data_IF_631270746717
#
_entry.id   IF_631270746717
#
_cell.length_a   1.000
_cell.length_b   1.000
_cell.length_c   1.000
_cell.angle_alpha   90.00
_cell.angle_beta   90.00
_cell.angle_gamma   90.00
#
_symmetry.space_group_name_H-M   'P 1'
#
loop_
_entity.id
_entity.type
_entity.pdbx_description
1 polymer ?
#
# COMPACT_ATOMS: atom_id res chain seq x y z
N UNK A 1 -19.10 47.97 -48.00
CA UNK A 1 -18.42 46.86 -48.06
C UNK A 1 -17.36 46.80 -46.75
N UNK A 2 -17.81 46.53 -45.99
CA UNK A 2 -16.88 45.78 -44.58
C UNK A 2 -15.73 45.56 -44.63
N UNK A 3 -14.59 45.84 -43.43
CA UNK A 3 -14.21 46.40 -42.59
C UNK A 3 -13.22 45.77 -41.89
N UNK A 4 -12.84 46.98 -40.79
CA UNK A 4 -12.27 46.59 -39.70
C UNK A 4 -11.13 45.13 -39.52
N UNK A 5 -10.15 45.51 -38.98
CA UNK A 5 -9.24 44.09 -38.76
C UNK A 5 -8.82 44.94 -37.33
N UNK A 6 -9.22 44.62 -36.20
CA UNK A 6 -8.52 44.94 -34.98
C UNK A 6 -7.42 45.22 -34.55
N UNK A 7 -6.34 45.35 -33.81
CA UNK A 7 -5.52 44.43 -33.27
C UNK A 7 -6.14 43.66 -32.04
N UNK A 8 -5.56 42.66 -32.11
CA UNK A 8 -5.57 41.74 -30.74
C UNK A 8 -4.25 42.20 -30.17
N UNK A 9 -4.71 42.89 -29.27
CA UNK A 9 -4.11 42.35 -27.89
C UNK A 9 -3.32 41.30 -27.44
N UNK A 10 -1.74 41.16 -27.72
CA UNK A 10 -0.80 40.13 -26.95
C UNK A 10 -1.03 39.87 -25.99
N UNK A 11 -2.36 38.68 -25.33
CA UNK A 11 -2.40 37.80 -24.36
C UNK A 11 -0.68 37.58 -23.21
N UNK A 12 -1.05 37.86 -22.37
CA UNK A 12 -0.03 36.87 -21.57
C UNK A 12 0.06 35.92 -21.60
N UNK A 13 1.30 34.83 -21.95
CA UNK A 13 1.01 33.41 -22.13
C UNK A 13 0.63 32.53 -20.57
N UNK A 14 0.00 31.92 -21.13
CA UNK A 14 -0.72 31.05 -19.58
C UNK A 14 0.94 30.00 -18.86
N UNK A 15 0.59 30.74 -17.45
CA UNK A 15 1.37 29.12 -16.49
C UNK A 15 2.55 28.88 -16.59
N UNK A 16 3.93 29.47 -16.39
CA UNK A 16 5.16 28.59 -15.84
C UNK A 16 5.25 27.69 -16.57
N UNK A 17 6.21 27.75 -17.22
CA UNK A 17 7.05 26.35 -17.56
C UNK A 17 7.61 25.71 -16.51
N UNK A 18 7.85 24.29 -15.86
CA UNK A 18 8.40 23.48 -14.88
C UNK A 18 10.03 24.53 -14.55
N UNK A 19 10.22 24.73 -13.40
CA UNK A 19 11.42 25.25 -13.04
C UNK A 19 12.82 24.17 -13.42
N UNK A 20 12.25 22.74 -13.82
CA UNK A 20 13.02 21.52 -13.77
C UNK A 20 12.37 20.37 -14.51
N UNK A 21 13.49 19.59 -14.97
CA UNK A 21 12.75 18.37 -15.74
C UNK A 21 12.25 17.73 -14.26
N UNK A 22 10.98 16.92 -15.05
CA UNK A 22 10.19 16.18 -13.80
C UNK A 22 11.12 15.05 -13.27
N UNK A 23 11.30 14.90 -11.78
CA UNK A 23 12.17 14.07 -11.34
C UNK A 23 11.19 12.89 -10.62
N UNK A 24 11.91 11.70 -10.06
CA UNK A 24 10.80 10.75 -9.87
C UNK A 24 11.39 10.49 -8.17
N UNK A 25 10.34 10.93 -6.95
CA UNK A 25 10.55 10.25 -5.50
C UNK A 25 10.22 8.88 -5.33
N UNK A 26 11.28 8.31 -5.09
CA UNK A 26 11.16 7.16 -4.84
C UNK A 26 11.20 6.69 -3.17
N UNK A 27 10.17 6.30 -2.57
CA UNK A 27 9.89 5.80 -1.11
C UNK A 27 9.63 4.60 -1.07
N UNK A 28 10.59 3.81 -0.42
CA UNK A 28 11.11 2.80 -0.16
C UNK A 28 11.03 2.65 1.81
N UNK A 29 9.79 1.29 1.91
CA UNK A 29 9.26 1.26 3.29
C UNK A 29 9.57 -0.11 3.82
N UNK A 30 10.52 -0.71 4.79
CA UNK A 30 11.00 -2.01 4.92
C UNK A 30 10.39 -2.89 6.00
N UNK A 31 9.79 -3.82 6.50
CA UNK A 31 9.62 -5.01 7.05
C UNK A 31 10.40 -4.53 8.66
N UNK A 32 9.54 -5.14 9.13
CA UNK A 32 10.11 -5.53 10.97
C UNK A 32 11.08 -5.65 11.55
N UNK A 33 12.00 -4.83 11.73
CA UNK A 33 13.27 -5.46 12.54
C UNK A 33 14.22 -5.81 11.20
N UNK A 34 13.99 -5.29 9.83
CA UNK A 34 15.17 -5.11 8.41
C UNK A 34 15.45 -4.14 8.94
N UNK A 35 17.04 -4.14 9.45
CA UNK A 35 18.16 -3.35 8.72
C UNK A 35 19.14 -4.00 7.54
N UNK A 36 19.86 -2.91 7.10
CA UNK A 36 20.41 -3.59 6.22
C UNK A 36 21.90 -4.53 6.90
N UNK A 37 21.46 -6.05 6.95
CA UNK A 37 22.28 -6.89 7.61
C UNK A 37 22.93 -7.75 6.52
N UNK A 38 23.40 -9.32 6.41
CA UNK A 38 23.90 -10.17 5.34
C UNK A 38 22.61 -10.61 4.96
N UNK A 39 21.20 -10.55 5.27
CA UNK A 39 20.10 -11.09 4.66
C UNK A 39 19.01 -10.32 4.39
N UNK A 40 19.46 -9.57 3.58
CA UNK A 40 18.57 -8.11 3.17
C UNK A 40 17.13 -8.60 2.41
N UNK A 41 16.67 -7.73 2.45
CA UNK A 41 15.05 -8.07 2.54
C UNK A 41 15.25 -7.49 0.51
N UNK A 42 13.64 -7.39 0.02
CA UNK A 42 13.95 -6.92 -1.49
C UNK A 42 13.59 -5.48 -1.86
N UNK A 43 12.97 -5.34 -0.48
CA UNK A 43 12.82 -3.91 -0.84
C UNK A 43 14.71 -2.98 -0.47
N UNK A 44 15.65 -3.20 0.74
CA UNK A 44 17.01 -3.12 0.43
C UNK A 44 17.54 -3.53 -1.24
N UNK A 45 17.73 -4.78 -1.75
CA UNK A 45 18.09 -5.35 -2.84
C UNK A 45 17.13 -4.08 -3.92
N UNK A 46 15.99 -3.98 -4.07
CA UNK A 46 14.95 -2.85 -4.78
C UNK A 46 16.24 -1.44 -4.48
N UNK A 47 15.95 -1.10 -3.61
CA UNK A 47 16.62 0.20 -3.13
C UNK A 47 18.83 0.63 -3.74
N UNK A 48 19.03 -0.61 -3.91
CA UNK A 48 20.39 -1.00 -4.54
C UNK A 48 20.11 -0.82 -5.63
N UNK A 49 19.26 -1.38 -6.41
CA UNK A 49 18.70 -1.43 -8.03
C UNK A 49 18.42 0.30 -8.38
N UNK A 50 18.37 1.07 -7.50
CA UNK A 50 18.56 2.43 -7.97
C UNK A 50 19.12 3.58 -8.14
N UNK A 51 19.06 4.07 -9.49
CA UNK A 51 19.95 5.31 -9.77
C UNK A 51 19.35 6.42 -8.55
N UNK A 52 20.85 6.63 -8.27
CA UNK A 52 21.14 7.91 -6.99
C UNK A 52 21.30 9.13 -7.70
N UNK A 53 21.27 10.16 -8.75
CA UNK A 53 21.62 10.88 -9.33
C UNK A 53 20.21 11.44 -8.70
N UNK A 54 19.95 13.11 -7.89
CA UNK A 54 19.20 13.93 -7.39
C UNK A 54 18.33 14.39 -8.28
N UNK A 55 19.07 14.97 -9.46
CA UNK A 55 18.82 15.52 -11.04
C UNK A 55 17.08 15.08 -11.38
N UNK A 56 17.55 13.65 -11.74
CA UNK A 56 16.61 12.68 -12.06
C UNK A 56 15.78 12.19 -10.70
N UNK A 57 16.10 11.19 -10.14
CA UNK A 57 15.35 10.68 -8.60
C UNK A 57 15.99 10.98 -7.54
N UNK A 58 15.22 10.99 -6.63
CA UNK A 58 15.48 11.15 -4.76
C UNK A 58 14.85 9.66 -4.46
N UNK A 59 15.68 9.10 -3.68
CA UNK A 59 15.55 7.65 -3.15
C UNK A 59 15.82 7.97 -1.69
N UNK A 60 14.09 7.61 -1.20
CA UNK A 60 14.01 7.17 0.23
C UNK A 60 14.10 6.23 1.23
N UNK A 61 14.79 5.48 1.87
CA UNK A 61 14.64 4.33 2.55
C UNK A 61 14.15 4.50 3.93
N UNK A 62 13.63 3.81 4.26
CA UNK A 62 13.34 3.82 5.84
C UNK A 62 13.22 2.41 6.36
N UNK A 63 13.76 1.85 6.70
CA UNK A 63 14.00 0.45 7.80
C UNK A 63 12.72 0.50 8.18
N UNK A 64 12.53 -0.78 8.57
CA UNK A 64 11.38 -1.17 9.56
C UNK A 64 11.17 -1.17 10.95
N UNK A 65 10.00 -1.38 11.51
CA UNK A 65 9.89 -1.29 12.96
C UNK A 65 11.01 -2.04 13.71
N UNK A 66 12.10 -1.73 14.50
CA UNK A 66 13.15 -2.84 15.16
C UNK A 66 12.43 -3.41 16.64
N UNK A 67 12.28 -4.61 16.58
CA UNK A 67 12.05 -4.73 18.17
C UNK A 67 13.34 -5.44 18.83
N UNK A 68 14.07 -4.17 19.32
CA UNK A 68 15.38 -4.93 20.15
C UNK A 68 15.10 -4.95 21.11
N UNK A 69 15.22 -6.06 22.25
CA UNK A 69 15.59 -6.26 23.49
C UNK A 69 17.19 -6.48 24.31
N UNK A 70 17.75 -5.92 24.10
CA UNK A 70 18.86 -6.00 25.76
C UNK A 70 18.34 -7.51 26.09
N UNK A 71 19.56 -8.18 26.48
CA UNK A 71 19.78 -9.61 27.03
C UNK A 71 19.70 -9.48 28.50
N UNK A 72 18.69 -9.18 29.36
CA UNK A 72 18.68 -9.93 30.94
C UNK A 72 17.44 -9.21 31.85
N UNK A 73 16.39 -9.72 31.63
CA UNK A 73 15.86 -9.81 32.56
C UNK A 73 14.44 -10.88 32.33
N UNK A 74 15.12 -11.60 32.68
CA UNK A 74 14.27 -13.10 32.49
C UNK A 74 12.93 -12.97 33.83
N UNK A 75 11.67 -13.24 33.55
CA UNK A 75 10.76 -13.66 34.81
C UNK A 75 9.89 -14.78 33.89
N UNK A 76 9.37 -15.94 34.27
CA UNK A 76 9.02 -17.04 33.63
C UNK A 76 7.47 -17.26 33.78
N UNK A 77 6.81 -16.63 32.73
CA UNK A 77 5.17 -16.74 32.27
C UNK A 77 4.74 -15.74 31.46
N UNK A 78 4.51 -16.18 29.92
CA UNK A 78 3.57 -16.27 28.92
C UNK A 78 3.37 -15.06 28.76
N UNK A 79 3.47 -13.93 27.85
CA UNK A 79 2.57 -13.24 27.20
C UNK A 79 3.68 -12.76 26.08
N UNK A 80 5.11 -12.24 26.01
CA UNK A 80 5.52 -11.57 25.92
C UNK A 80 6.36 -11.20 24.26
N UNK A 81 6.34 -12.11 23.63
CA UNK A 81 7.00 -11.98 21.95
C UNK A 81 6.25 -11.40 21.34
N UNK A 82 4.85 -11.80 21.04
CA UNK A 82 3.91 -11.48 19.84
C UNK A 82 3.30 -10.34 20.55
N UNK A 83 3.12 -10.00 21.50
CA UNK A 83 2.48 -8.81 22.11
C UNK A 83 3.32 -7.54 22.05
N UNK A 84 4.64 -7.59 21.90
CA UNK A 84 5.38 -6.90 21.95
C UNK A 84 5.98 -6.18 20.87
N UNK A 85 5.74 -7.60 19.91
CA UNK A 85 5.40 -6.56 18.04
C UNK A 85 4.34 -6.28 17.97
N UNK A 86 3.13 -6.36 18.45
CA UNK A 86 2.16 -5.72 18.30
C UNK A 86 2.06 -3.94 19.43
N UNK A 87 2.43 -4.09 20.25
CA UNK A 87 2.52 -3.04 20.82
C UNK A 87 3.19 -1.79 20.15
N UNK A 88 4.42 -2.81 19.90
CA UNK A 88 5.60 -1.60 19.24
C UNK A 88 5.11 -0.75 18.29
N UNK A 89 4.49 -1.87 17.10
CA UNK A 89 4.05 -1.58 15.83
C UNK A 89 2.86 -0.59 15.81
N UNK A 90 1.83 -0.73 16.66
CA UNK A 90 0.91 0.68 16.96
C UNK A 90 1.12 2.09 17.56
N UNK A 91 2.38 1.83 18.06
CA UNK A 91 3.04 3.26 18.21
C UNK A 91 3.99 4.08 16.98
N UNK A 92 4.45 2.99 16.32
CA UNK A 92 5.38 3.58 15.26
C UNK A 92 5.09 3.90 13.73
N UNK A 93 3.56 3.22 13.56
CA UNK A 93 2.78 2.99 12.19
C UNK A 93 2.96 4.56 12.05
N UNK A 94 2.13 5.58 12.63
CA UNK A 94 1.92 6.64 12.70
C UNK A 94 3.29 7.94 12.35
N UNK A 95 4.15 7.64 13.18
CA UNK A 95 5.52 8.03 12.60
C UNK A 95 6.27 7.75 10.96
N UNK A 96 5.97 6.51 10.98
CA UNK A 96 6.70 5.81 9.74
C UNK A 96 5.72 6.86 8.51
N UNK A 97 4.40 6.82 9.08
CA UNK A 97 3.79 7.34 7.85
C UNK A 97 3.98 8.74 7.58
N UNK A 98 4.19 9.86 8.64
CA UNK A 98 4.30 11.11 8.62
C UNK A 98 6.27 11.28 8.48
N UNK A 99 6.89 10.43 8.58
CA UNK A 99 8.29 10.29 7.91
C UNK A 99 7.97 10.58 6.74
N UNK A 100 7.65 9.73 6.06
CA UNK A 100 7.77 9.55 4.67
C UNK A 100 6.37 10.76 3.30
N UNK A 101 5.33 11.08 4.76
CA UNK A 101 4.82 11.96 4.23
C UNK A 101 5.90 13.56 4.45
N UNK A 102 6.45 13.41 5.43
CA UNK A 102 7.44 15.14 5.71
C UNK A 102 8.66 15.11 4.94
N UNK A 103 9.24 13.47 4.51
CA UNK A 103 10.00 13.40 3.30
C UNK A 103 9.18 14.05 1.83
N UNK A 104 8.15 13.27 1.08
CA UNK A 104 7.46 14.31 0.28
C UNK A 104 7.03 16.22 0.13
N UNK A 105 6.25 16.21 1.25
CA UNK A 105 6.27 17.57 1.84
C UNK A 105 7.25 18.35 1.78
N UNK A 106 9.05 17.94 2.08
CA UNK A 106 9.83 18.58 1.65
C UNK A 106 10.96 18.75 0.16
N UNK A 107 10.77 18.02 -0.41
CA UNK A 107 10.80 17.39 -1.56
C UNK A 107 10.36 17.29 -3.03
N UNK A 108 8.80 17.85 -2.97
CA UNK A 108 7.83 17.32 -4.16
C UNK A 108 7.67 18.62 -4.65
N UNK A 109 8.26 18.68 -6.18
CA UNK A 109 7.78 19.83 -6.61
C UNK A 109 6.81 19.48 -7.71
N UNK A 110 6.09 20.35 -8.10
CA UNK A 110 4.78 20.21 -8.97
C UNK A 110 5.57 19.70 -10.30
N UNK A 111 4.51 18.68 -10.67
CA UNK A 111 4.70 17.60 -11.99
C UNK A 111 6.56 16.89 -11.65
N UNK A 112 6.71 16.42 -10.60
CA UNK A 112 7.58 15.14 -10.04
C UNK A 112 6.54 13.91 -9.93
N UNK A 113 6.61 12.96 -10.14
CA UNK A 113 6.37 11.58 -9.74
C UNK A 113 6.31 10.97 -8.92
N UNK A 114 5.94 10.42 -8.04
CA UNK A 114 5.74 9.69 -6.93
C UNK A 114 5.58 7.61 -7.07
N UNK A 115 6.46 7.31 -6.56
CA UNK A 115 6.24 5.69 -6.74
C UNK A 115 6.84 5.49 -5.20
N UNK A 116 5.71 4.83 -4.84
CA UNK A 116 6.09 3.75 -2.98
C UNK A 116 6.36 2.74 -3.52
N UNK A 117 7.02 1.96 -2.30
CA UNK A 117 7.65 0.49 -1.98
C UNK A 117 7.63 -0.22 -1.25
N UNK A 118 7.21 -1.15 -0.58
CA UNK A 118 7.28 -1.50 0.77
C UNK A 118 6.56 -3.41 1.07
N UNK A 119 7.54 -3.87 1.73
CA UNK A 119 7.23 -5.32 2.30
C UNK A 119 6.41 -5.01 3.65
N UNK A 120 5.55 -6.36 3.70
CA UNK A 120 5.07 -6.51 5.25
C UNK A 120 4.55 -5.74 5.64
N UNK A 121 4.59 -5.03 7.01
CA UNK A 121 4.66 -3.81 7.30
C UNK A 121 4.75 -2.16 6.84
N UNK A 122 6.04 -2.49 6.62
CA UNK A 122 6.29 -1.46 5.30
C UNK A 122 5.51 -1.38 4.30
N UNK A 123 4.88 -1.93 3.55
CA UNK A 123 4.29 -2.17 2.62
C UNK A 123 2.82 -1.59 2.88
N UNK A 124 2.19 -2.13 4.33
CA UNK A 124 1.09 -1.23 4.92
C UNK A 124 1.41 0.44 4.94
N UNK A 125 2.64 0.42 5.65
CA UNK A 125 3.19 1.82 5.94
C UNK A 125 2.89 3.04 4.06
N UNK A 126 3.65 2.32 3.33
CA UNK A 126 3.17 2.43 2.10
C UNK A 126 1.93 2.98 1.17
N UNK A 127 0.74 2.14 1.91
CA UNK A 127 -0.71 1.92 1.26
C UNK A 127 -1.23 3.28 1.99
N UNK A 128 -0.58 3.63 3.28
CA UNK A 128 -1.42 4.34 4.48
C UNK A 128 -0.82 5.67 3.81
N UNK A 129 0.66 6.02 3.66
CA UNK A 129 0.99 7.10 3.14
C UNK A 129 -0.12 7.46 1.51
N UNK A 130 -0.13 6.71 0.65
CA UNK A 130 -1.21 6.99 -0.70
C UNK A 130 -2.27 7.07 0.04
N UNK A 131 -3.33 6.74 0.91
CA UNK A 131 -4.03 6.80 1.59
C UNK A 131 -4.22 8.43 2.10
N UNK A 132 -3.03 8.59 2.77
CA UNK A 132 -3.11 9.99 3.29
C UNK A 132 -3.41 11.02 2.52
N UNK A 133 -2.33 10.95 1.35
CA UNK A 133 -1.94 11.75 0.20
C UNK A 133 -3.10 12.02 -0.92
N UNK A 134 -4.55 11.03 -0.80
CA UNK A 134 -5.94 10.62 -1.38
C UNK A 134 -6.09 11.92 -0.55
N UNK A 135 -6.42 11.27 0.62
CA UNK A 135 -7.77 12.17 1.60
C UNK A 135 -7.16 13.48 2.40
N UNK A 136 -6.27 14.24 2.62
CA UNK A 136 -5.93 15.01 2.93
C UNK A 136 -4.88 16.24 2.38
N UNK A 137 -4.64 15.35 0.98
CA UNK A 137 -3.50 15.81 -0.16
C UNK A 137 -2.10 16.35 0.76
N UNK A 138 -0.90 16.96 0.35
CA UNK A 138 0.36 16.91 0.48
C UNK A 138 0.27 18.71 1.52
N UNK A 139 0.58 18.48 2.45
CA UNK A 139 1.10 19.70 2.89
C UNK A 139 2.00 20.74 2.36
N UNK A 140 2.29 21.86 1.83
CA UNK A 140 2.93 22.94 1.40
C UNK A 140 4.41 22.82 2.14
N UNK A 141 5.77 22.68 1.66
CA UNK A 141 6.95 22.96 2.55
C UNK A 141 6.78 23.95 3.73
N UNK A 142 7.64 23.34 4.89
CA UNK A 142 8.22 23.82 5.87
C UNK A 142 6.97 23.84 6.95
N UNK A 143 5.57 23.05 6.28
CA UNK A 143 4.49 23.61 7.30
C UNK A 143 4.59 22.06 8.66
N UNK A 144 5.85 21.54 9.11
CA UNK A 144 6.09 20.80 9.78
C UNK A 144 5.23 20.14 11.39
N UNK A 145 5.06 21.33 11.61
CA UNK A 145 3.83 21.63 12.87
C UNK A 145 2.49 20.75 12.67
N UNK A 146 1.88 21.20 11.30
CA UNK A 146 0.33 20.19 10.93
C UNK A 146 0.57 18.84 10.37
N UNK A 147 1.65 18.40 10.27
CA UNK A 147 1.49 16.88 9.97
C UNK A 147 0.77 16.38 10.95
N UNK A 148 1.05 16.34 12.08
CA UNK A 148 0.47 15.65 13.45
C UNK A 148 -1.17 15.30 12.91
N UNK A 149 -1.74 17.14 12.88
CA UNK A 149 -2.80 16.91 12.58
C UNK A 149 -3.68 16.58 11.21
N UNK A 150 -2.69 17.10 10.21
CA UNK A 150 -3.42 16.00 8.87
C UNK A 150 -3.39 14.34 9.26
N UNK A 151 -2.42 14.13 9.81
CA UNK A 151 -2.47 12.59 9.85
C UNK A 151 -4.00 11.92 11.33
N UNK A 152 -3.89 13.09 12.15
CA UNK A 152 -5.52 12.91 12.60
C UNK A 152 -6.95 13.16 12.11
N UNK A 153 -6.24 13.80 10.98
CA UNK A 153 -7.54 13.63 10.07
C UNK A 153 -7.47 12.91 9.25
N UNK A 154 -6.29 12.33 9.02
CA UNK A 154 -6.73 11.20 7.81
C UNK A 154 -6.67 9.70 8.48
N UNK A 155 -6.70 9.38 9.59
CA UNK A 155 -7.02 8.74 10.33
C UNK A 155 -8.77 8.92 10.45
N UNK A 156 -9.60 9.44 10.66
CA UNK A 156 -10.60 9.35 11.53
C UNK A 156 -11.72 8.94 9.82
N UNK A 157 -12.56 8.14 10.28
CA UNK A 157 -14.12 7.54 9.10
C UNK A 157 -15.16 8.70 9.44
N UNK A 158 -15.09 9.49 10.58
CA UNK A 158 -16.26 10.10 11.07
C UNK A 158 -16.58 11.05 9.59
N UNK A 159 -18.18 11.07 9.36
CA UNK A 159 -18.85 11.90 8.22
C UNK A 159 -18.66 13.29 8.27
N UNK A 160 -18.53 13.87 9.73
CA UNK A 160 -17.83 15.11 9.85
C UNK A 160 -16.80 15.20 9.87
N UNK A 161 -15.86 14.55 9.65
CA UNK A 161 -14.29 14.91 9.62
C UNK A 161 -13.82 14.67 7.84
N UNK A 162 -15.15 14.52 7.03
CA UNK A 162 -14.95 14.09 5.52
C UNK A 162 -14.70 16.18 5.14
N UNK A 163 -15.55 16.61 5.82
CA UNK A 163 -15.94 18.02 5.26
C UNK A 163 -14.53 18.69 6.19
N UNK A 164 -13.85 18.57 7.08
CA UNK A 164 -13.11 18.84 7.78
C UNK A 164 -11.47 18.58 7.19
N UNK A 165 -11.36 17.50 5.88
CA UNK A 165 -10.34 16.68 5.57
C UNK A 165 -10.23 17.73 3.98
N UNK A 166 -11.78 17.97 3.70
CA UNK A 166 -11.60 19.03 2.68
C UNK A 166 -11.34 20.41 2.40
N UNK A 167 -11.76 20.59 3.56
CA UNK A 167 -11.68 22.14 3.53
C UNK A 167 -10.01 22.25 4.14
N UNK A 168 -9.15 21.87 5.01
CA UNK A 168 -8.17 21.07 5.54
C UNK A 168 -7.00 21.01 4.09
N UNK A 169 -7.31 19.93 3.64
CA UNK A 169 -6.90 20.43 2.40
C UNK A 169 -6.91 21.31 0.82
N UNK A 170 -7.90 22.07 0.98
CA UNK A 170 -8.36 23.21 0.09
C UNK A 170 -7.53 24.38 0.61
N UNK A 171 -7.14 24.45 2.18
CA UNK A 171 -6.47 25.63 2.87
C UNK A 171 -4.90 25.38 2.76
N UNK A 172 -3.82 23.93 2.99
CA UNK A 172 -2.88 23.77 3.42
C UNK A 172 -2.32 22.89 2.56
N UNK A 173 -3.02 22.11 1.30
CA UNK A 173 -2.60 20.84 0.76
C UNK A 173 -2.20 21.43 -0.88
N UNK A 174 -1.62 20.34 -1.43
CA UNK A 174 -1.73 20.62 -2.74
C UNK A 174 -2.07 18.98 -3.30
N UNK A 175 -2.72 18.89 -4.22
CA UNK A 175 -3.06 17.17 -4.87
C UNK A 175 -1.27 16.32 -5.39
N UNK A 176 -1.31 15.24 -5.23
CA UNK A 176 0.05 14.85 -5.54
C UNK A 176 -0.57 13.42 -6.50
N UNK A 177 -0.44 13.24 -7.57
CA UNK A 177 -0.49 12.39 -8.57
C UNK A 177 0.38 10.61 -7.82
N UNK A 178 -0.20 9.71 -7.54
CA UNK A 178 0.87 8.40 -7.28
C UNK A 178 1.00 7.73 -8.49
N UNK A 179 1.99 7.91 -8.90
CA UNK A 179 1.98 6.68 -10.64
C UNK A 179 2.44 5.73 -10.00
N UNK A 180 3.04 4.84 -9.13
CA UNK A 180 3.50 3.32 -8.96
C UNK A 180 3.30 3.11 -7.35
N UNK A 181 2.78 2.22 -6.81
CA UNK A 181 2.52 1.36 -5.47
C UNK A 181 3.12 -0.31 -5.57
N UNK A 182 4.43 -0.44 -5.56
CA UNK A 182 4.40 -1.45 -5.79
C UNK A 182 5.06 -2.45 -4.28
N UNK A 183 4.11 -3.42 -3.87
CA UNK A 183 4.55 -3.97 -2.62
C UNK A 183 4.64 -5.92 -2.86
N UNK A 184 5.04 -6.19 -1.26
CA UNK A 184 5.71 -7.64 -0.90
C UNK A 184 4.75 -8.11 0.41
N UNK A 185 4.18 -8.93 -0.22
CA UNK A 185 2.99 -9.53 1.02
C UNK A 185 2.35 -8.46 2.21
N UNK A 186 1.96 -7.78 1.84
CA UNK A 186 1.03 -6.40 2.81
C UNK A 186 0.73 -7.23 3.96
N UNK A 187 1.08 -6.97 4.77
CA UNK A 187 -0.08 -7.91 5.91
C UNK A 187 -0.92 -6.75 7.08
N UNK A 188 -1.84 -6.50 7.35
CA UNK A 188 -2.68 -5.89 8.35
C UNK A 188 -1.62 -5.73 9.46
N UNK A 189 -1.45 -4.37 10.19
CA UNK A 189 -0.92 -4.36 11.89
C UNK A 189 -2.52 -4.83 12.68
N UNK A 190 -2.06 -6.36 13.10
CA UNK A 190 -3.14 -6.76 14.31
C UNK A 190 -3.11 -6.05 15.34
N UNK A 191 -3.33 -5.18 15.99
CA UNK A 191 -3.16 -4.89 16.97
C UNK A 191 -4.19 -5.88 17.86
N UNK A 192 -3.81 -6.48 19.17
CA UNK A 192 -4.71 -7.52 19.96
C UNK A 192 -6.31 -7.23 19.94
N UNK A 193 -6.96 -5.54 19.79
CA UNK A 193 -8.18 -5.46 19.82
C UNK A 193 -8.44 -4.74 18.38
N UNK A 194 -8.65 -5.04 17.39
CA UNK A 194 -9.16 -4.49 16.45
C UNK A 194 -8.96 -3.33 16.02
N UNK A 195 -7.44 -2.71 15.30
CA UNK A 195 -7.45 -1.55 15.09
C UNK A 195 -7.85 -1.50 13.63
N UNK A 196 -8.93 -0.78 13.49
CA UNK A 196 -9.78 -0.47 11.83
C UNK A 196 -9.02 -0.47 10.55
N UNK A 197 -8.70 -0.72 10.06
CA UNK A 197 -8.03 -0.88 8.87
C UNK A 197 -7.57 0.92 8.76
N UNK A 198 -6.59 1.75 8.37
CA UNK A 198 -6.67 2.95 8.04
C UNK A 198 -7.33 3.29 6.25
N UNK A 199 -7.87 4.35 6.78
CA UNK A 199 -8.88 4.93 5.38
C UNK A 199 -7.90 4.77 3.48
N UNK A 200 -8.44 3.87 2.92
CA UNK A 200 -8.04 4.47 1.63
C UNK A 200 -6.94 2.95 1.33
N UNK A 201 -6.27 2.78 2.30
CA UNK A 201 -5.43 1.50 2.31
C UNK A 201 -5.71 0.05 1.40
N UNK A 202 -6.85 0.07 1.13
CA UNK A 202 -7.51 -1.41 0.28
C UNK A 202 -7.99 -0.87 -0.43
N UNK A 203 -8.53 0.61 -0.95
CA UNK A 203 -9.32 1.49 -2.13
C UNK A 203 -8.69 2.53 -2.35
N UNK A 204 -7.84 3.17 -3.08
CA UNK A 204 -7.51 4.43 -3.65
C UNK A 204 -7.58 4.82 -4.76
N UNK A 205 -8.21 5.39 -5.36
CA UNK A 205 -8.09 6.41 -6.89
C UNK A 205 -7.13 7.08 -7.37
N UNK A 206 -6.52 7.51 -6.54
CA UNK A 206 -4.90 8.67 -6.85
C UNK A 206 -3.57 7.84 -7.17
N UNK A 207 -3.75 6.31 -7.09
CA UNK A 207 -2.80 5.43 -7.33
C UNK A 207 -3.33 5.43 -8.58
N UNK A 208 -2.24 5.29 -9.77
CA UNK A 208 -2.60 4.84 -11.26
C UNK A 208 -1.77 3.82 -11.46
N UNK A 209 -0.88 2.78 -10.62
CA UNK A 209 -0.38 1.48 -10.54
C UNK A 209 -0.29 0.96 -9.48
N UNK A 210 -0.86 -0.16 -9.18
CA UNK A 210 -0.77 -1.01 -8.08
C UNK A 210 -0.59 -2.65 -8.15
N UNK A 211 0.60 -2.81 -7.49
CA UNK A 211 1.24 -4.58 -8.09
C UNK A 211 1.35 -5.00 -6.39
N UNK A 212 1.20 -5.98 -6.47
CA UNK A 212 1.36 -6.91 -5.15
C UNK A 212 1.70 -8.36 -5.00
N UNK A 213 3.10 -8.79 -4.53
CA UNK A 213 3.27 -9.92 -4.63
C UNK A 213 3.01 -10.18 -3.35
N UNK A 214 2.42 -11.94 -3.38
CA UNK A 214 1.40 -12.49 -2.56
C UNK A 214 2.03 -13.87 -2.25
N UNK A 215 2.23 -14.50 -0.89
CA UNK A 215 2.86 -15.37 -0.10
C UNK A 215 2.00 -16.49 -0.28
N UNK A 216 2.29 -17.67 -0.89
CA UNK A 216 1.31 -18.81 -1.47
C UNK A 216 1.28 -19.84 0.04
N UNK A 217 2.53 -19.87 0.24
CA UNK A 217 2.85 -20.84 1.58
C UNK A 217 2.74 -20.27 2.66
N UNK A 218 2.72 -19.13 3.15
CA UNK A 218 2.41 -18.42 4.32
C UNK A 218 1.08 -18.70 5.30
N UNK A 219 1.04 -19.43 6.47
CA UNK A 219 0.05 -19.88 6.97
C UNK A 219 0.33 -19.58 8.62
N UNK A 220 0.78 -18.52 9.05
CA UNK A 220 0.71 -18.10 10.44
C UNK A 220 -0.58 -16.90 10.70
N UNK A 221 -0.93 -17.04 11.80
CA UNK A 221 -2.56 -16.49 12.07
C UNK A 221 -2.41 -14.88 11.50
N UNK A 222 -1.41 -14.63 12.26
CA UNK A 222 -1.32 -12.80 12.27
C UNK A 222 -0.59 -12.07 10.49
N UNK A 223 -0.22 -13.24 10.01
CA UNK A 223 -0.01 -13.06 8.67
C UNK A 223 -0.93 -13.29 7.38
N UNK A 224 -1.86 -12.38 7.72
CA UNK A 224 -3.20 -12.42 6.57
C UNK A 224 -3.14 -11.35 5.81
N UNK A 225 -3.01 -11.93 4.47
CA UNK A 225 -2.60 -10.71 3.43
C UNK A 225 -3.50 -9.82 3.07
N UNK A 226 -3.34 -8.32 3.02
CA UNK A 226 -4.49 -7.42 2.87
C UNK A 226 -4.08 -7.19 1.05
N UNK A 227 -5.49 -7.71 0.63
CA UNK A 227 -5.71 -7.61 -0.67
C UNK A 227 -6.25 -6.31 -1.06
N UNK A 228 -5.52 -5.73 -2.63
CA UNK A 228 -6.66 -4.03 -2.84
C UNK A 228 -8.14 -4.89 -3.03
N UNK A 229 -8.32 -3.93 -2.65
CA UNK A 229 -10.08 -4.02 -2.82
C UNK A 229 -10.90 -3.34 -3.93
N UNK A 230 -11.25 -4.50 -5.26
CA UNK A 230 -11.76 -3.43 -6.29
C UNK A 230 -13.15 -2.89 -5.83
N UNK A 231 -13.62 -1.82 -6.40
CA UNK A 231 -14.71 -1.07 -5.84
C UNK A 231 -15.81 -2.12 -6.42
N UNK A 232 -16.72 -2.66 -4.88
CA UNK A 232 -17.84 -3.73 -5.86
C UNK A 232 -18.84 -2.66 -6.42
N UNK A 233 -20.06 -3.42 -7.21
CA UNK A 233 -21.19 -2.21 -7.68
C UNK A 233 -21.37 -1.40 -6.47
N UNK A 234 -21.26 -0.30 -6.10
CA UNK A 234 -21.47 0.49 -5.12
C UNK A 234 -22.78 -0.18 -4.61
N UNK A 235 -23.21 -0.38 -3.63
CA UNK A 235 -24.69 -0.21 -2.33
C UNK A 235 -24.68 0.98 -2.46
N UNK A 236 -25.52 1.33 -3.54
CA UNK A 236 -25.90 3.15 -3.09
C UNK A 236 -26.32 3.37 -1.89
N UNK A 237 -25.38 3.38 -0.99
CA UNK A 237 -25.03 4.79 0.11
C UNK A 237 -26.29 5.63 -0.47
N UNK A 238 -27.34 5.90 -0.08
CA UNK A 238 -28.03 7.40 -0.23
C UNK A 238 -27.08 8.05 0.26
N UNK A 239 -26.64 8.77 -1.28
CA UNK A 239 -25.75 10.12 -0.90
C UNK A 239 -27.18 10.76 0.46
N UNK A 240 -26.21 10.84 1.44
CA UNK A 240 -27.10 11.86 2.42
C UNK A 240 -27.51 13.29 2.07
N UNK A 241 -27.95 13.15 0.91
CA UNK A 241 -28.26 14.82 0.03
C UNK A 241 -29.87 14.43 0.05
N UNK A 242 -30.53 13.50 -0.35
CA UNK A 242 -32.16 13.74 -0.65
C UNK A 242 -32.99 13.26 1.13
N UNK A 243 -32.66 13.06 1.69
CA UNK A 243 -33.27 12.47 2.68
C UNK A 243 -34.03 14.29 3.45
N UNK A 244 -33.40 14.83 2.81
CA UNK A 244 -33.73 16.65 3.41
C UNK A 244 -35.13 17.03 2.42
N UNK A 245 -35.88 16.73 1.95
CA UNK A 245 -36.96 16.96 1.01
C UNK A 245 -38.59 16.17 1.16
N UNK A 246 -38.65 15.42 1.84
CA UNK A 246 -39.81 14.13 1.55
C UNK A 246 -40.34 14.39 3.12
N UNK A 247 -40.14 15.33 4.48
CA UNK A 247 -40.01 15.33 6.06
C UNK A 247 -41.20 16.50 6.32
N UNK A 248 -42.13 17.66 5.53
CA UNK A 248 -42.65 18.57 5.48
C UNK A 248 -43.75 17.67 5.12
N UNK A 249 -45.10 17.72 6.27
CA UNK A 249 -46.61 17.62 6.52
C UNK A 249 -46.42 16.57 7.51
N UNK A 250 -47.48 16.60 8.75
CA UNK A 250 -47.76 16.18 9.64
C UNK A 250 -47.54 16.48 10.86
N UNK A 251 -48.03 17.67 11.68
CA UNK A 251 -49.00 18.10 13.38
C UNK A 251 -48.97 17.48 13.70
N UNK A 252 -48.83 18.45 15.24
CA UNK A 252 -49.05 18.41 16.56
C UNK A 252 -49.20 17.11 17.54
N UNK A 253 -48.52 17.38 18.86
CA UNK A 253 -48.91 17.78 19.99
C UNK A 253 -47.94 17.97 21.51
N UNK A 254 -48.42 18.59 21.95
CA UNK A 254 -47.82 18.62 23.30
C UNK A 254 -46.84 18.13 23.96
N UNK A 255 -45.90 18.81 24.69
CA UNK A 255 -46.73 19.86 26.31
C UNK A 255 -45.07 20.09 26.86
N UNK A 256 -44.77 21.52 27.19
CA UNK A 256 -44.29 22.28 28.71
C UNK A 256 -42.71 21.77 28.78
N UNK A 257 -41.88 22.69 29.37
CA UNK A 257 -41.48 23.03 30.53
C UNK A 257 -40.48 24.34 30.34
N UNK A 258 -40.17 25.62 30.19
CA UNK A 258 -39.11 26.71 31.10
C UNK A 258 -37.77 26.82 30.40
N UNK A 259 -37.63 27.64 29.89
CA UNK A 259 -36.85 28.88 30.17
C UNK A 259 -35.63 29.43 30.74
N UNK A 260 -34.76 29.75 29.78
CA UNK A 260 -34.15 30.92 30.36
C UNK A 260 -33.22 31.77 29.04
N UNK A 261 -33.53 32.90 29.10
CA UNK A 261 -33.39 33.60 28.18
C UNK A 261 -31.44 34.19 27.92
N UNK A 262 -30.71 34.67 26.70
CA UNK A 262 -30.36 35.83 26.34
C UNK A 262 -30.86 35.98 25.05
N UNK A 263 -31.57 37.29 24.30
CA UNK A 263 -30.85 38.25 23.63
C UNK A 263 -30.15 38.02 21.60
N UNK A 264 -30.74 38.02 20.91
CA UNK A 264 -30.43 38.80 19.42
C UNK A 264 -29.24 39.36 19.38
N UNK A 265 -28.34 39.75 18.17
CA UNK A 265 -29.27 39.30 16.23
C UNK A 265 -28.06 39.36 15.40
N UNK A 266 -28.71 38.52 14.09
CA UNK A 266 -28.13 38.95 13.25
C UNK A 266 -26.80 38.96 12.52
N UNK A 267 -26.24 38.07 12.41
CA UNK A 267 -25.75 37.08 11.07
C UNK A 267 -26.02 35.91 9.90
N UNK A 268 -26.65 36.06 9.24
CA UNK A 268 -26.86 35.70 7.83
C UNK A 268 -25.65 34.93 7.01
N UNK A 269 -25.31 34.21 7.24
CA UNK A 269 -23.87 33.72 6.24
C UNK A 269 -24.22 33.75 5.10
N UNK A 270 -23.63 34.48 3.76
CA UNK A 270 -23.65 34.89 2.49
C UNK A 270 -24.18 32.74 1.74
N UNK A 271 -25.23 32.92 1.35
CA UNK A 271 -25.30 32.10 0.66
C UNK A 271 -24.34 32.14 -0.40
N UNK A 272 -24.42 30.28 -1.13
CA UNK A 272 -23.02 29.98 -2.38
C UNK A 272 -21.56 29.96 -2.77
N UNK A 273 -20.91 29.42 -1.50
CA UNK A 273 -20.05 28.49 -2.28
C UNK A 273 -20.21 27.60 -3.40
N UNK A 274 -20.29 28.02 -4.04
CA UNK A 274 -19.84 26.87 -5.42
C UNK A 274 -19.00 26.32 -5.21
N UNK A 275 -19.03 24.91 -4.32
CA UNK A 275 -17.72 23.88 -4.32
C UNK A 275 -17.01 24.06 -5.82
N UNK A 276 -15.61 24.86 -6.02
CA UNK A 276 -15.19 24.83 -7.30
C UNK A 276 -14.64 23.59 -7.40
N UNK A 277 -15.06 22.55 -8.18
CA UNK A 277 -14.78 21.08 -8.41
C UNK A 277 -13.52 21.61 -8.47
N UNK A 278 -12.41 20.95 -7.70
CA UNK A 278 -10.77 21.12 -7.74
C UNK A 278 -10.52 20.09 -8.75
N UNK A 279 -9.48 20.40 -9.86
CA UNK A 279 -9.43 19.89 -10.90
C UNK A 279 -8.37 18.52 -11.17
N UNK A 280 -8.45 17.73 -9.88
CA UNK A 280 -7.97 16.48 -9.48
C UNK A 280 -7.79 15.57 -10.50
N UNK A 281 -6.61 15.35 -11.67
CA UNK A 281 -6.71 14.34 -12.27
C UNK A 281 -6.88 12.92 -11.08
N UNK A 282 -8.31 12.41 -11.70
CA UNK A 282 -8.78 11.36 -10.84
C UNK A 282 -8.62 10.10 -11.82
N UNK A 283 -7.57 8.93 -11.92
CA UNK A 283 -7.21 8.15 -12.65
C UNK A 283 -9.29 7.39 -12.79
N UNK A 284 -9.36 7.11 -13.99
CA UNK A 284 -10.76 6.16 -14.03
C UNK A 284 -10.87 4.94 -13.56
N UNK A 285 -10.06 4.47 -13.25
CA UNK A 285 -9.40 2.83 -12.53
C UNK A 285 -8.34 2.67 -12.32
N UNK A 286 -7.46 2.51 -10.96
CA UNK A 286 -6.12 1.94 -10.66
C UNK A 286 -6.10 1.05 -11.32
N UNK A 287 -5.08 0.84 -12.07
CA UNK A 287 -4.42 -0.30 -12.83
C UNK A 287 -3.80 -1.59 -11.50
N UNK A 288 -4.35 -2.64 -11.10
CA UNK A 288 -4.06 -3.51 -10.54
C UNK A 288 -4.20 -5.10 -10.74
N UNK A 289 -3.12 -5.40 -10.01
CA UNK A 289 -1.95 -6.55 -10.62
C UNK A 289 -2.01 -6.99 -9.03
N UNK A 290 -2.36 -8.20 -8.42
CA UNK A 290 -2.08 -9.29 -7.63
C UNK A 290 -1.40 -10.50 -7.85
N UNK A 291 -0.46 -11.01 -7.30
CA UNK A 291 0.15 -12.32 -8.20
C UNK A 291 0.60 -13.33 -6.96
N UNK A 292 0.19 -14.03 -6.84
CA UNK A 292 0.65 -15.51 -5.81
C UNK A 292 1.76 -16.08 -5.95
N UNK A 293 2.80 -16.09 -5.44
CA UNK A 293 4.29 -16.93 -5.20
C UNK A 293 4.87 -18.37 -4.61
N UNK A 294 5.00 -19.00 -5.07
CA UNK A 294 5.33 -20.03 -3.98
C UNK A 294 6.20 -19.42 -3.15
N UNK A 295 6.15 -20.07 -2.22
CA UNK A 295 6.98 -19.62 -0.33
C UNK A 295 6.22 -18.99 0.42
N UNK A 296 6.96 -18.61 1.54
CA UNK A 296 6.34 -18.31 2.55
C UNK A 296 6.70 -16.53 2.22
N UNK A 297 6.30 -15.96 3.61
CA UNK A 297 6.70 -14.42 4.07
C UNK A 297 7.95 -13.54 3.30
N UNK A 298 8.79 -14.39 3.53
CA UNK A 298 10.17 -13.55 4.07
C UNK A 298 11.04 -14.64 2.31
N UNK A 299 10.09 -15.88 1.60
CA UNK A 299 10.65 -15.72 0.63
C UNK A 299 10.17 -14.91 -0.53
N UNK A 300 8.83 -14.18 -0.30
CA UNK A 300 8.67 -13.08 -1.03
C UNK A 300 8.88 -11.67 -1.00
N UNK A 301 9.29 -11.03 0.36
CA UNK A 301 9.59 -10.23 0.73
C UNK A 301 11.21 -10.09 0.95
N UNK A 302 11.84 -11.39 0.65
CA UNK A 302 13.60 -11.70 1.26
C UNK A 302 13.58 -11.10 2.23
N UNK A 303 14.99 -11.37 2.66
CA UNK A 303 15.05 -11.56 4.20
C UNK A 303 15.42 -12.84 5.02
N UNK A 304 14.92 -13.92 3.98
CA UNK A 304 15.42 -15.82 4.45
C UNK A 304 16.30 -16.38 4.09
N UNK A 305 17.09 -15.39 3.16
CA UNK A 305 18.81 -15.93 3.10
C UNK A 305 19.83 -14.98 2.85
N UNK A 306 21.43 -15.41 2.78
CA UNK A 306 22.44 -14.80 2.47
C UNK A 306 22.50 -13.81 1.52
N UNK A 307 22.95 -12.55 1.67
CA UNK A 307 23.06 -11.94 0.41
C UNK A 307 23.42 -12.45 -0.85
N UNK A 308 24.97 -13.42 -0.47
CA UNK A 308 25.18 -13.94 -1.34
C UNK A 308 24.83 -15.17 -1.98
N UNK A 309 23.68 -15.59 -1.57
CA UNK A 309 23.18 -17.01 -2.29
C UNK A 309 22.79 -16.72 -3.57
N UNK A 310 23.24 -17.46 -4.71
CA UNK A 310 23.18 -17.09 -6.24
C UNK A 310 21.56 -17.16 -6.32
N UNK A 311 20.83 -18.43 -5.76
CA UNK A 311 19.60 -18.59 -5.59
C UNK A 311 18.62 -18.83 -4.64
N UNK A 312 17.55 -17.56 -4.88
CA UNK A 312 16.32 -17.96 -3.75
C UNK A 312 14.97 -17.67 -3.94
N UNK A 313 14.05 -17.99 -3.50
CA UNK A 313 12.83 -17.51 -4.09
C UNK A 313 12.38 -16.15 -4.05
N UNK A 314 13.12 -15.70 -3.20
CA UNK A 314 12.74 -13.75 -3.35
C UNK A 314 13.24 -13.38 -4.07
N UNK A 315 14.30 -13.87 -4.88
CA UNK A 315 14.85 -13.09 -5.95
C UNK A 315 13.68 -13.10 -7.40
N UNK A 316 12.97 -13.84 -7.17
CA UNK A 316 11.66 -14.37 -8.36
C UNK A 316 10.58 -12.78 -8.45
N UNK A 317 10.76 -12.60 -7.24
CA UNK A 317 9.74 -11.49 -6.72
C UNK A 317 10.40 -10.00 -6.55
N UNK A 318 11.55 -10.84 -6.88
CA UNK A 318 12.78 -8.95 -7.13
C UNK A 318 12.85 -8.61 -8.57
N UNK A 319 12.66 -9.40 -9.93
CA UNK A 319 12.54 -9.63 -10.64
C UNK A 319 11.28 -9.14 -11.28
N UNK A 320 10.18 -9.63 -10.77
CA UNK A 320 8.68 -9.56 -10.83
C UNK A 320 8.61 -7.54 -11.20
N UNK A 321 8.91 -7.67 -9.97
CA UNK A 321 8.72 -6.48 -9.20
C UNK A 321 9.21 -5.27 -10.08
N UNK A 322 10.75 -5.39 -10.27
CA UNK A 322 11.68 -4.61 -11.55
C UNK A 322 10.90 -4.79 -12.55
N UNK A 323 10.11 -5.65 -13.27
CA UNK A 323 9.56 -6.08 -14.29
C UNK A 323 8.05 -5.14 -14.51
N UNK A 324 7.43 -5.23 -13.42
CA UNK A 324 6.41 -4.77 -13.38
C UNK A 324 7.04 -2.77 -13.18
N UNK A 325 7.69 -2.40 -12.67
CA UNK A 325 8.17 -1.14 -12.88
C UNK A 325 8.50 -0.76 -13.99
N UNK A 326 9.18 -1.27 -14.99
CA UNK A 326 9.88 -1.14 -16.30
C UNK A 326 8.52 -1.16 -17.21
N UNK A 327 7.40 -1.96 -16.74
CA UNK A 327 6.13 -2.01 -17.96
C UNK A 327 5.14 -0.97 -17.42
N UNK A 328 5.25 -0.59 -16.66
CA UNK A 328 4.50 0.57 -15.64
C UNK A 328 5.13 1.98 -16.78
N UNK A 329 6.41 2.38 -16.78
CA UNK A 329 6.62 3.52 -17.20
C UNK A 329 6.81 4.70 -16.47
N UNK A 330 6.73 4.23 -14.90
CA UNK A 330 6.15 5.13 -13.96
C UNK A 330 7.31 5.69 -13.66
N UNK A 331 8.61 6.02 -14.41
CA UNK A 331 9.91 7.06 -14.03
C UNK A 331 10.83 6.53 -12.96
N UNK A 332 10.58 5.38 -12.73
CA UNK A 332 11.79 4.89 -11.79
C UNK A 332 12.91 4.58 -12.83
N UNK A 333 14.23 5.06 -12.06
CA UNK A 333 15.21 5.27 -12.75
C UNK A 333 16.01 4.28 -12.15
N UNK A 334 16.76 2.86 -13.21
CA UNK A 334 17.85 1.86 -12.50
C UNK A 334 19.31 2.02 -12.63
N UNK A 335 20.02 1.90 -11.47
CA UNK A 335 21.66 1.74 -11.82
C UNK A 335 21.87 0.40 -12.64
N UNK A 336 22.49 0.22 -14.18
CA UNK A 336 22.89 -0.41 -14.73
C UNK A 336 24.16 -1.32 -14.72
N UNK A 337 24.65 -0.61 -13.38
CA UNK A 337 25.83 -1.64 -13.07
C UNK A 337 25.01 -2.52 -11.63
N UNK A 338 24.17 -2.17 -10.91
CA UNK A 338 23.82 -2.73 -9.95
C UNK A 338 23.42 -3.96 -10.37
N UNK A 339 22.45 -4.34 -11.67
CA UNK A 339 21.58 -5.16 -11.98
C UNK A 339 22.94 -6.17 -12.54
N UNK A 340 24.30 -6.29 -12.69
CA UNK A 340 25.17 -7.07 -12.82
C UNK A 340 25.59 -7.63 -11.46
N UNK A 341 25.29 -6.98 -10.28
CA UNK A 341 26.07 -6.84 -9.00
C UNK A 341 24.98 -8.08 -8.48
N UNK A 342 23.61 -8.07 -8.65
CA UNK A 342 22.71 -8.71 -7.84
C UNK A 342 22.81 -9.73 -9.32
N UNK A 343 23.02 -10.34 -9.98
CA UNK A 343 22.89 -10.96 -11.02
C UNK A 343 21.59 -10.85 -11.89
N UNK A 344 20.94 -9.78 -12.12
CA UNK A 344 19.78 -9.68 -12.69
C UNK A 344 19.86 -9.65 -13.74
N UNK A 345 19.19 -10.44 -14.95
CA UNK A 345 19.68 -9.98 -16.46
C UNK A 345 18.82 -9.04 -16.91
N UNK A 346 19.77 -7.94 -18.13
CA UNK A 346 19.88 -6.65 -18.07
C UNK A 346 18.47 -6.55 -19.70
N UNK A 347 18.52 -7.85 -19.53
CA UNK A 347 17.30 -8.39 -21.18
C UNK A 347 15.71 -7.35 -20.15
N UNK A 348 15.51 -8.14 -18.98
CA UNK A 348 14.41 -7.67 -18.35
C UNK A 348 14.34 -6.11 -18.45
N UNK A 349 15.27 -5.45 -19.09
CA UNK A 349 15.08 -3.42 -19.46
C UNK A 349 14.26 -3.43 -20.86
N UNK A 350 15.02 -4.74 -21.68
CA UNK A 350 14.48 -4.77 -22.96
C UNK A 350 12.69 -5.43 -23.27
N UNK A 351 11.61 -5.00 -21.95
CA UNK A 351 10.54 -6.06 -22.13
C UNK A 351 9.69 -5.74 -23.64
N UNK A 352 9.88 -4.62 -23.89
CA UNK A 352 9.18 -4.30 -25.60
C UNK A 352 9.96 -5.22 -26.68
N UNK A 353 10.75 -5.81 -26.38
CA UNK A 353 11.41 -6.75 -27.40
C UNK A 353 11.14 -7.87 -27.46
N UNK A 354 9.82 -8.29 -28.25
CA UNK A 354 9.50 -9.59 -28.34
C UNK A 354 10.53 -11.02 -28.58
N UNK A 355 11.55 -10.74 -29.07
CA UNK A 355 12.24 -11.55 -29.65
C UNK A 355 13.63 -12.26 -28.83
N UNK A 356 13.65 -11.92 -27.81
CA UNK A 356 14.40 -12.84 -26.74
C UNK A 356 13.82 -13.64 -25.54
N UNK A 357 13.01 -15.08 -26.01
CA UNK A 357 13.10 -15.40 -25.18
C UNK A 357 13.60 -16.11 -23.66
N UNK A 358 13.90 -16.66 -23.02
CA UNK A 358 14.04 -17.85 -22.15
C UNK A 358 15.47 -17.52 -21.42
N UNK A 359 15.97 -16.30 -20.74
CA UNK A 359 17.23 -16.72 -19.75
C UNK A 359 16.33 -16.41 -18.07
N UNK A 360 14.99 -15.16 -18.31
CA UNK A 360 14.76 -15.06 -17.04
C UNK A 360 13.98 -16.25 -16.55
N UNK A 361 13.10 -17.04 -17.16
CA UNK A 361 12.36 -18.09 -16.95
C UNK A 361 13.42 -18.93 -16.34
N UNK A 362 14.64 -18.99 -16.93
CA UNK A 362 15.61 -20.51 -16.45
C UNK A 362 15.72 -19.78 -15.06
N UNK A 363 16.07 -18.63 -14.45
CA UNK A 363 16.80 -17.98 -13.35
C UNK A 363 15.43 -18.43 -12.14
N UNK A 364 13.82 -18.26 -12.49
CA UNK A 364 12.91 -18.00 -11.92
C UNK A 364 12.80 -19.87 -11.70
N UNK A 365 12.79 -20.70 -12.71
CA UNK A 365 12.74 -21.86 -12.70
C UNK A 365 13.81 -23.01 -11.26
N UNK A 366 14.98 -22.05 -11.80
CA UNK A 366 16.10 -22.37 -10.97
C UNK A 366 15.87 -21.80 -9.62
N UNK A 367 15.36 -20.86 -8.96
CA UNK A 367 15.01 -20.08 -7.83
C UNK A 367 13.18 -21.17 -7.53
N UNK A 368 12.82 -21.26 -8.32
CA UNK A 368 11.59 -21.88 -7.79
C UNK A 368 11.66 -23.06 -7.50
N UNK A 369 12.89 -23.82 -7.30
CA UNK A 369 12.99 -25.34 -6.83
C UNK A 369 13.62 -24.95 -5.15
N UNK A 370 14.52 -24.14 -4.91
CA UNK A 370 14.67 -23.67 -3.89
C UNK A 370 13.80 -23.76 -2.17
N UNK A 371 14.52 -23.92 -0.74
CA UNK A 371 13.73 -24.44 -0.14
C UNK A 371 12.64 -23.08 0.87
N UNK A 372 11.56 -23.89 0.93
CA UNK A 372 10.66 -22.81 1.17
C UNK A 372 10.97 -22.26 2.95
N UNK A 373 11.37 -20.78 3.34
CA UNK A 373 11.15 -20.71 4.95
C UNK A 373 10.27 -20.62 5.69
N UNK A 374 8.99 -21.91 6.23
CA UNK A 374 8.22 -21.73 7.11
C UNK A 374 8.81 -21.28 8.23
N UNK A 375 8.46 -20.50 8.92
CA UNK A 375 8.20 -19.67 9.79
C UNK A 375 7.57 -20.51 11.22
N UNK A 376 6.42 -21.27 10.55
CA UNK A 376 5.57 -21.75 11.95
C UNK A 376 6.39 -22.93 12.15
N UNK A 377 7.43 -23.44 11.17
CA UNK A 377 7.77 -24.97 11.07
C UNK A 377 9.32 -24.42 12.20
N UNK A 378 10.28 -23.25 11.25
CA UNK A 378 11.42 -23.18 11.86
C UNK A 378 11.38 -22.58 13.48
N UNK A 379 10.10 -21.91 14.17
CA UNK A 379 9.89 -21.11 15.53
C UNK A 379 8.56 -21.66 15.98
N UNK A 380 8.75 -22.89 16.24
CA UNK A 380 7.46 -23.92 17.41
C UNK A 380 6.77 -22.72 17.87
N UNK A 381 7.27 -21.54 18.46
CA UNK A 381 6.95 -20.17 19.71
C UNK A 381 5.50 -19.86 19.01
N UNK A 382 5.76 -19.67 17.26
CA UNK A 382 4.56 -19.46 16.78
C UNK A 382 3.11 -19.55 17.29
N UNK A 383 3.26 -21.35 16.80
CA UNK A 383 2.26 -22.40 17.57
C UNK A 383 1.04 -21.61 19.23
N UNK A 384 2.07 -20.81 19.56
CA UNK A 384 1.22 -20.76 20.71
C UNK A 384 0.21 -18.96 20.44
N UNK A 385 0.50 -18.66 18.73
CA UNK A 385 -0.67 -17.27 18.55
C UNK A 385 -1.33 -18.24 17.71
N UNK A 386 -1.10 -19.26 17.23
CA UNK A 386 -2.42 -20.79 16.44
C UNK A 386 -3.32 -20.67 17.18
N UNK A 387 -3.48 -21.05 18.42
CA UNK A 387 -4.21 -21.85 19.39
C UNK A 387 -4.86 -20.77 19.85
N UNK A 388 -4.31 -18.94 20.09
CA UNK A 388 -5.54 -18.36 20.40
C UNK A 388 -6.45 -17.90 19.39
N UNK A 389 -7.63 -17.84 20.30
CA UNK A 389 -9.31 -17.35 19.36
C UNK A 389 -8.67 -16.10 19.01
N UNK A 390 -8.59 -15.43 17.39
CA UNK A 390 -8.50 -14.19 16.80
C UNK A 390 -10.06 -14.22 15.76
N UNK A 391 -10.38 -12.75 15.77
CA UNK A 391 -11.42 -12.71 14.93
C UNK A 391 -10.82 -12.96 13.12
N UNK A 392 -11.76 -13.27 12.40
CA UNK A 392 -11.48 -13.19 10.83
C UNK A 392 -12.35 -12.53 10.10
N UNK A 393 -12.16 -11.56 9.96
CA UNK A 393 -12.79 -10.76 8.79
C UNK A 393 -12.08 -11.00 7.76
N UNK A 394 -13.48 -11.52 6.41
CA UNK A 394 -12.67 -11.28 5.30
C UNK A 394 -14.46 -11.19 4.43
N UNK A 395 -13.82 -10.66 3.46
CA UNK A 395 -15.29 -10.54 2.13
C UNK A 395 -15.40 -11.32 1.82
N UNK A 396 -16.59 -11.46 1.68
CA UNK A 396 -17.53 -13.16 1.18
C UNK A 396 -17.14 -12.70 -0.32
N UNK A 397 -16.70 -13.81 -1.47
CA UNK A 397 -16.86 -13.72 -2.39
C UNK A 397 -18.11 -14.10 -3.21
N UNK A 398 -19.02 -14.71 -2.58
CA UNK A 398 -19.99 -14.25 -2.61
C UNK A 398 -21.50 -13.68 -2.83
N UNK A 399 -21.28 -12.95 -1.57
CA UNK A 399 -22.22 -11.78 -0.78
C UNK A 399 -21.65 -10.54 -1.44
N UNK A 400 -20.28 -10.26 -1.32
CA UNK A 400 -19.46 -9.08 -1.10
C UNK A 400 -19.56 -8.51 0.18
N UNK A 401 -20.13 -9.16 1.21
CA UNK A 401 -19.86 -8.82 2.24
C UNK A 401 -19.05 -9.05 3.33
N UNK A 402 -18.93 -8.14 4.45
CA UNK A 402 -17.95 -8.61 5.53
C UNK A 402 -18.42 -9.08 6.33
N UNK A 403 -17.57 -10.56 6.84
CA UNK A 403 -17.99 -11.22 7.91
C UNK A 403 -17.22 -11.58 8.46
N UNK A 404 -17.46 -11.13 9.96
CA UNK A 404 -16.70 -11.62 10.95
C UNK A 404 -16.74 -12.75 11.75
N UNK A 405 -15.73 -13.88 12.45
CA UNK A 405 -15.95 -15.18 13.28
C UNK A 405 -14.64 -15.06 14.16
N UNK A 406 -15.17 -15.50 15.85
CA UNK A 406 -14.10 -15.68 16.20
C UNK A 406 -13.60 -17.59 15.76
N UNK A 407 -12.07 -17.51 15.48
CA UNK A 407 -11.88 -19.23 14.91
C UNK A 407 -10.30 -19.30 15.92
N UNK A 408 -10.39 -20.41 15.83
CA UNK A 408 -8.78 -21.07 16.14
C UNK A 408 -7.87 -21.36 14.50
N UNK A 409 -6.95 -20.49 14.44
CA UNK A 409 -6.53 -20.93 13.21
C UNK A 409 -5.07 -21.86 12.87
N UNK A 410 -4.73 -22.48 14.41
CA UNK A 410 -4.09 -23.82 13.58
C UNK A 410 -3.14 -24.16 12.24
N UNK A 411 -2.30 -23.02 11.47
CA UNK A 411 -1.70 -23.04 10.71
C UNK A 411 -2.47 -23.33 9.45
N UNK A 412 -3.40 -22.81 9.25
CA UNK A 412 -4.34 -22.88 8.02
C UNK A 412 -3.79 -22.16 6.89
N UNK A 413 -3.86 -22.54 5.87
CA UNK A 413 -3.00 -21.82 4.74
C UNK A 413 -4.37 -20.59 4.46
N UNK A 414 -3.89 -19.35 4.37
CA UNK A 414 -4.49 -18.75 3.18
C UNK A 414 -5.32 -19.03 2.28
N UNK A 415 -7.01 -18.24 2.43
CA UNK A 415 -7.67 -17.98 1.52
C UNK A 415 -7.35 -17.71 0.42
N UNK A 416 -7.63 -18.26 -1.36
CA UNK A 416 -7.04 -17.97 -2.42
C UNK A 416 -8.23 -17.48 -3.41
N UNK A 417 -8.43 -15.91 -3.67
CA UNK A 417 -9.55 -15.29 -4.52
C UNK A 417 -9.76 -16.53 -5.64
N UNK A 418 -11.46 -16.58 -6.28
CA UNK A 418 -11.43 -17.70 -7.51
C UNK A 418 -10.76 -17.13 -8.69
N UNK A 419 -10.13 -15.43 -8.82
CA UNK A 419 -9.79 -14.87 -9.90
C UNK A 419 -8.46 -14.81 -9.81
N UNK A 420 -7.84 -15.22 -8.51
CA UNK A 420 -6.23 -15.06 -8.33
C UNK A 420 -5.35 -15.29 -9.23
N UNK A 421 -4.46 -14.89 -9.85
CA UNK A 421 -3.09 -15.33 -10.78
C UNK A 421 -2.28 -15.64 -10.00
N UNK A 422 -1.30 -16.48 -10.17
CA UNK A 422 -0.77 -17.64 -9.71
C UNK A 422 0.79 -17.28 -10.76
N UNK A 423 1.98 -17.04 -10.17
CA UNK A 423 3.18 -16.91 -10.93
C UNK A 423 3.66 -18.09 -11.70
N UNK A 424 4.40 -18.81 -12.44
CA UNK A 424 4.72 -19.51 -12.83
C UNK A 424 5.81 -20.45 -11.75
N UNK A 425 6.19 -19.92 -11.45
CA UNK A 425 7.31 -20.20 -10.00
C UNK A 425 6.27 -21.57 -9.16
N UNK A 426 4.94 -21.17 -9.28
CA UNK A 426 3.94 -22.11 -8.15
C UNK A 426 4.12 -23.38 -9.06
N UNK A 427 3.77 -23.11 -11.07
CA UNK A 427 3.64 -24.80 -11.39
C UNK A 427 5.02 -25.06 -11.91
N UNK A 428 6.60 -24.91 -11.84
CA UNK A 428 7.61 -25.33 -11.71
C UNK A 428 8.09 -26.25 -10.22
N UNK A 429 7.40 -25.66 -9.02
CA UNK A 429 7.35 -26.87 -7.92
C UNK A 429 6.22 -27.36 -8.20
N UNK A 430 5.02 -27.88 -8.54
CA UNK A 430 4.08 -28.57 -8.19
C UNK A 430 4.18 -29.48 -9.52
N UNK A 431 5.00 -28.96 -10.39
CA UNK A 431 5.62 -30.41 -11.38
C UNK A 431 6.93 -30.82 -11.11
N UNK A 432 7.59 -30.41 -10.30
CA UNK A 432 8.65 -31.21 -9.88
C UNK A 432 8.18 -32.34 -9.03
N UNK A 433 8.33 -33.97 -9.24
CA UNK A 433 8.20 -34.98 -8.69
C UNK A 433 8.78 -34.99 -7.63
N UNK A 434 10.33 -34.30 -7.48
CA UNK A 434 11.30 -34.44 -6.38
C UNK A 434 10.88 -33.88 -5.19
N UNK A 435 10.29 -32.47 -5.32
CA UNK A 435 9.70 -31.49 -4.15
C UNK A 435 8.83 -32.16 -3.39
N UNK A 436 7.35 -32.76 -3.76
CA UNK A 436 6.45 -33.53 -3.12
C UNK A 436 5.82 -32.11 -2.79
N UNK A 437 5.62 -31.20 -3.45
CA UNK A 437 4.93 -29.78 -3.10
C UNK A 437 3.43 -29.69 -3.17
N UNK A 438 2.81 -29.48 -2.03
CA UNK A 438 1.55 -29.03 -2.31
C UNK A 438 1.50 -27.68 -1.51
N UNK A 439 0.83 -26.60 -2.32
CA UNK A 439 0.76 -25.04 -2.18
C UNK A 439 0.14 -25.46 -0.58
N UNK A 440 0.55 -24.03 0.46
CA UNK A 440 -0.44 -24.47 1.74
C UNK A 440 -1.51 -24.21 1.70
N UNK A 441 -1.72 -23.18 1.40
CA UNK A 441 -3.08 -21.85 0.07
C UNK A 441 -4.40 -23.27 -0.10
N UNK A 442 -5.38 -22.50 0.24
CA UNK A 442 -6.71 -23.14 0.33
C UNK A 442 -6.92 -22.17 -1.62
N UNK A 443 -7.33 -23.35 -2.55
CA UNK A 443 -7.79 -22.75 -3.59
C UNK A 443 -8.63 -23.79 -4.27
N UNK A 444 -9.57 -23.11 -5.36
CA UNK A 444 -10.02 -23.76 -6.08
C UNK A 444 -9.38 -24.45 -7.85
N UNK A 445 -9.00 -25.55 -7.88
CA UNK A 445 -8.14 -25.70 -9.00
C UNK A 445 -8.45 -25.56 -10.07
N UNK A 446 -9.84 -25.77 -10.37
CA UNK A 446 -10.46 -25.08 -12.14
C UNK A 446 -9.61 -23.69 -12.62
N UNK A 447 -8.99 -22.94 -11.56
CA UNK A 447 -9.84 -21.13 -11.81
C UNK A 447 -7.90 -20.89 -11.83
N UNK A 448 -6.87 -21.45 -11.95
CA UNK A 448 -5.43 -21.03 -11.95
C UNK A 448 -5.79 -20.30 -12.97
N UNK A 449 -5.14 -19.14 -12.97
CA UNK A 449 -4.39 -18.75 -14.14
C UNK A 449 -2.74 -18.16 -13.40
N UNK A 450 -1.75 -18.70 -14.75
CA UNK A 450 -0.77 -18.88 -14.32
C UNK A 450 -0.07 -17.54 -15.08
N UNK A 451 0.80 -16.36 -14.51
CA UNK A 451 1.38 -15.29 -15.07
C UNK A 451 2.99 -15.63 -14.93
N UNK A 452 3.86 -14.68 -15.80
CA UNK A 452 5.28 -14.50 -16.02
C UNK A 452 5.36 -13.12 -15.41
#
# INVERSE_FOLDING_TARGET
MDPSSSGASSGAPPATMPRHSPRTLVLCFDGTSDEYTNQNTNVIKFVSLLSKDEEQQLVYYQAGVGTYFQPGFISPLFSWGAKMLDEALAFYLPEHVMQGYRFLMQNYIVGDRVCLFGFSRGAYTARALAGMLHKVGLLLRDNDEQIPFAYDVYKSDRPKDAELAAGFKEAFCRDVPIEFVGVWDTVASVGIISMRSLPFVQTNTTIKTFRQALALDEHRAKFRPSHYNRPGPAKRTPSCLNKLKNGLFGRSSSSGHTSLESKDPLHTPPASFKAAASGSEHFALTDVKEVWFAGCHTDIGGGATANNAECSLGNITLRWMVREVIKSQCGVVFDDAAFARLGIPRQLLNIFDEKTPDRDEKLDERDAVQPIHDQLKANPMWWLLEIVPTDFTYQSVVTNEWVSKWSIHLGRGRFVPPDAQFHESVKYRMNDSALKYTPRARYKQSNITFVT
#
